data_IF_385592215303
#
_entry.id   IF_385592215303
#
_cell.length_a   1.000
_cell.length_b   1.000
_cell.length_c   1.000
_cell.angle_alpha   90.00
_cell.angle_beta   90.00
_cell.angle_gamma   90.00
#
_symmetry.space_group_name_H-M   'P 1'
#
loop_
_entity.id
_entity.type
_entity.pdbx_description
1 polymer ?
#
# COMPACT_ATOMS: atom_id res chain seq x y z
N UNK A 1 -51.27 -1.83 -0.35
CA UNK A 1 -50.95 -1.95 1.16
C UNK A 1 -50.31 -3.10 1.34
N UNK A 2 -48.76 -3.49 1.27
CA UNK A 2 -48.21 -4.28 1.77
C UNK A 2 -47.27 -4.38 3.36
N UNK A 3 -47.51 -4.30 4.14
CA UNK A 3 -46.65 -4.47 5.37
C UNK A 3 -45.05 -5.18 5.07
N UNK A 4 -44.34 -4.90 5.01
CA UNK A 4 -42.80 -5.82 5.51
C UNK A 4 -43.02 -5.39 7.00
N UNK A 5 -43.28 -6.68 7.34
CA UNK A 5 -42.98 -7.75 9.18
C UNK A 5 -41.10 -7.08 9.00
N UNK A 6 -40.36 -6.34 9.92
CA UNK A 6 -39.42 -6.46 10.48
C UNK A 6 -38.85 -8.27 11.14
N UNK A 7 -38.17 -8.63 10.12
CA UNK A 7 -37.70 -9.57 10.89
C UNK A 7 -36.67 -9.74 11.99
N UNK A 8 -36.49 -9.78 12.96
CA UNK A 8 -35.12 -9.68 14.15
C UNK A 8 -34.15 -10.53 14.00
N UNK A 9 -33.07 -9.66 14.34
CA UNK A 9 -31.73 -9.82 14.68
C UNK A 9 -31.41 -11.64 14.48
N UNK A 10 -32.51 -12.14 15.31
CA UNK A 10 -31.91 -13.65 16.08
C UNK A 10 -32.33 -14.40 14.81
N UNK A 11 -33.24 -13.95 13.42
CA UNK A 11 -33.47 -14.87 12.12
C UNK A 11 -32.20 -14.70 11.25
N UNK A 12 -31.61 -14.13 11.58
CA UNK A 12 -30.04 -13.97 10.26
C UNK A 12 -29.39 -15.18 11.33
N UNK A 13 -29.23 -15.19 12.08
CA UNK A 13 -27.89 -16.13 12.88
C UNK A 13 -28.44 -17.20 12.58
N UNK A 14 -29.70 -17.79 12.20
CA UNK A 14 -30.16 -19.25 11.76
C UNK A 14 -30.18 -19.69 10.55
N UNK A 15 -30.08 -18.52 9.62
CA UNK A 15 -29.76 -18.45 8.21
C UNK A 15 -28.14 -18.39 7.89
N UNK A 16 -27.25 -18.25 8.76
CA UNK A 16 -25.82 -18.44 8.33
C UNK A 16 -25.47 -19.70 8.95
N UNK A 17 -26.14 -20.96 9.10
CA UNK A 17 -25.21 -22.07 9.47
C UNK A 17 -25.30 -23.29 8.27
N UNK A 18 -26.14 -22.38 6.87
CA UNK A 18 -26.53 -23.71 6.10
C UNK A 18 -25.59 -23.22 5.13
N UNK A 19 -25.01 -22.76 4.74
CA UNK A 19 -23.68 -22.53 3.68
C UNK A 19 -22.34 -22.14 3.80
N UNK A 20 -21.93 -23.54 4.71
CA UNK A 20 -20.58 -23.60 4.71
C UNK A 20 -20.60 -25.32 4.23
N UNK A 21 -20.67 -25.34 2.65
CA UNK A 21 -19.77 -26.17 1.86
C UNK A 21 -19.76 -25.71 0.67
N UNK A 22 -18.86 -25.01 -0.08
CA UNK A 22 -18.37 -25.06 -1.15
C UNK A 22 -17.02 -24.84 -1.22
N UNK A 23 -16.36 -24.98 -0.56
CA UNK A 23 -14.86 -24.86 -0.59
C UNK A 23 -13.84 -26.39 -0.48
N UNK A 24 -14.22 -26.90 -1.99
CA UNK A 24 -13.84 -28.52 -2.19
C UNK A 24 -13.96 -28.73 -3.49
N UNK A 25 -13.09 -29.01 -4.38
CA UNK A 25 -13.49 -29.83 -5.75
C UNK A 25 -13.08 -27.73 -6.92
N UNK A 26 -12.13 -27.78 -7.25
CA UNK A 26 -11.54 -27.69 -8.62
C UNK A 26 -10.10 -27.87 -8.63
N UNK A 27 -9.24 -28.88 -8.88
CA UNK A 27 -8.25 -28.97 -9.47
C UNK A 27 -8.01 -29.50 -10.80
N UNK A 28 -7.46 -28.93 -11.85
CA UNK A 28 -6.93 -29.42 -12.77
C UNK A 28 -7.26 -29.04 -14.16
N UNK A 29 -6.98 -28.09 -14.95
CA UNK A 29 -6.19 -28.11 -16.27
C UNK A 29 -5.84 -26.58 -16.41
N UNK A 30 -4.36 -26.72 -16.99
CA UNK A 30 -3.57 -26.29 -17.69
C UNK A 30 -2.19 -25.29 -16.71
N UNK A 31 -1.61 -25.23 -16.19
CA UNK A 31 -0.29 -25.54 -16.21
C UNK A 31 0.67 -23.79 -16.08
N UNK A 32 0.39 -23.49 -14.60
CA UNK A 32 1.84 -22.86 -14.29
C UNK A 32 1.34 -22.44 -13.18
N UNK A 33 1.61 -23.40 -11.80
CA UNK A 33 1.26 -23.40 -10.14
C UNK A 33 2.40 -22.75 -9.51
N UNK A 34 2.94 -21.92 -8.79
CA UNK A 34 3.49 -21.88 -7.59
C UNK A 34 2.84 -21.40 -6.64
N UNK A 35 2.19 -22.67 -5.87
CA UNK A 35 1.74 -21.73 -4.61
C UNK A 35 2.01 -21.61 -3.46
N UNK A 36 1.57 -20.33 -2.72
CA UNK A 36 1.96 -19.64 -1.64
C UNK A 36 1.25 -20.97 -0.46
N UNK A 37 2.14 -21.56 0.32
CA UNK A 37 1.99 -22.57 1.27
C UNK A 37 1.29 -21.86 2.63
N UNK A 38 0.19 -21.84 3.05
CA UNK A 38 -0.49 -21.24 4.43
C UNK A 38 -0.07 -22.21 5.35
N UNK A 39 1.39 -21.87 6.04
CA UNK A 39 1.66 -22.64 7.25
C UNK A 39 0.86 -22.77 8.36
N UNK A 40 0.18 -24.30 8.56
CA UNK A 40 -0.02 -24.73 9.79
C UNK A 40 0.67 -24.89 10.53
N UNK A 41 0.87 -24.35 11.68
CA UNK A 41 1.52 -24.13 12.81
C UNK A 41 0.79 -25.64 13.52
N UNK A 42 1.27 -27.01 13.43
CA UNK A 42 1.36 -27.58 14.30
C UNK A 42 2.31 -28.72 15.35
N UNK A 43 2.53 -28.69 16.71
CA UNK A 43 3.45 -29.37 17.03
C UNK A 43 3.61 -30.61 16.83
N UNK A 44 4.44 -30.89 17.19
CA UNK A 44 5.21 -32.26 17.81
C UNK A 44 6.72 -32.53 18.22
N UNK A 45 6.86 -32.45 19.30
CA UNK A 45 8.14 -32.82 19.55
C UNK A 45 8.13 -34.50 19.38
N UNK A 46 9.81 -34.57 19.54
CA UNK A 46 10.74 -36.00 18.92
C UNK A 46 11.05 -36.82 17.67
N UNK A 47 12.37 -36.86 17.14
CA UNK A 47 12.51 -38.00 17.21
C UNK A 47 14.33 -37.55 16.99
N UNK A 48 15.16 -37.88 17.78
CA UNK A 48 16.52 -38.26 17.69
C UNK A 48 16.63 -39.33 16.86
N UNK A 49 17.86 -39.70 16.14
CA UNK A 49 18.83 -40.27 15.71
C UNK A 49 19.95 -39.97 14.23
N UNK A 50 21.15 -39.60 14.37
CA UNK A 50 21.95 -40.22 14.17
C UNK A 50 22.49 -41.16 12.99
N UNK A 51 23.07 -40.54 11.97
CA UNK A 51 24.25 -41.58 11.31
C UNK A 51 25.34 -40.93 11.14
N UNK A 52 26.64 -40.91 11.79
CA UNK A 52 27.66 -40.34 11.34
C UNK A 52 28.12 -41.37 9.96
N UNK A 53 28.96 -40.64 9.36
CA UNK A 53 30.15 -41.74 8.47
C UNK A 53 31.08 -40.86 7.80
N UNK A 54 32.40 -40.91 8.43
CA UNK A 54 33.58 -40.35 8.41
C UNK A 54 34.35 -40.65 7.16
N UNK A 55 35.19 -39.83 6.43
CA UNK A 55 36.52 -40.02 5.98
C UNK A 55 36.84 -40.08 4.29
N UNK A 56 37.64 -39.22 3.88
CA UNK A 56 39.24 -38.86 4.27
C UNK A 56 39.52 -38.59 3.11
N UNK A 57 40.41 -37.23 3.50
CA UNK A 57 42.08 -37.34 2.83
C UNK A 57 42.83 -36.99 2.20
N UNK A 58 43.56 -36.71 1.99
CA UNK A 58 44.86 -36.31 1.53
C UNK A 58 45.23 -34.95 0.32
N UNK A 59 45.64 -34.20 0.69
CA UNK A 59 47.06 -33.88 0.56
C UNK A 59 47.55 -32.86 -0.57
N UNK A 60 49.27 -32.14 -0.31
CA UNK A 60 49.80 -30.82 -0.31
C UNK A 60 50.30 -31.00 -1.52
N UNK A 61 51.29 -29.98 -1.75
CA UNK A 61 52.98 -29.37 -2.49
C UNK A 61 53.21 -29.38 -3.95
N UNK A 62 53.36 -28.59 -4.46
CA UNK A 62 54.79 -27.36 -4.27
C UNK A 62 54.50 -26.66 -5.04
N UNK A 63 55.35 -25.32 -5.21
CA UNK A 63 56.04 -24.96 -5.78
C UNK A 63 56.53 -22.77 -5.93
N UNK A 64 57.41 -22.54 -5.01
CA UNK A 64 58.50 -22.07 -4.97
C UNK A 64 58.07 -19.97 -5.97
N UNK A 65 58.20 -19.11 -5.30
CA UNK A 65 59.52 -18.48 -5.00
C UNK A 65 59.82 -17.73 -6.37
N UNK A 66 59.89 -16.42 -6.14
CA UNK A 66 61.10 -15.54 -6.30
C UNK A 66 61.00 -14.05 -5.71
N UNK A 67 61.35 -13.29 -4.93
CA UNK A 67 61.56 -12.06 -3.65
C UNK A 67 62.22 -11.20 -4.92
N UNK A 68 61.85 -9.68 -4.76
CA UNK A 68 62.53 -8.65 -5.25
C UNK A 68 61.96 -7.55 -4.09
N UNK A 69 62.96 -6.70 -3.38
CA UNK A 69 62.83 -6.36 -2.30
C UNK A 69 63.56 -4.72 -2.86
N UNK A 70 62.82 -3.95 -2.67
CA UNK A 70 63.11 -2.50 -2.66
C UNK A 70 62.54 -1.78 -1.47
N UNK A 71 63.33 -1.34 -0.56
CA UNK A 71 63.30 -0.23 0.76
C UNK A 71 63.95 0.96 -0.19
N UNK A 72 62.63 1.72 0.06
CA UNK A 72 63.29 3.99 -0.06
C UNK A 72 62.03 4.38 0.38
N UNK A 73 62.47 5.68 1.29
CA UNK A 73 62.43 5.60 2.62
C UNK A 73 61.09 6.73 2.67
N UNK A 74 60.67 6.94 4.26
CA UNK A 74 59.76 7.30 5.12
C UNK A 74 59.64 9.07 4.71
N UNK A 75 59.53 9.91 4.46
CA UNK A 75 59.10 11.72 3.83
C UNK A 75 58.27 11.80 4.87
N UNK A 76 58.32 13.02 5.22
CA UNK A 76 57.14 13.45 6.48
C UNK A 76 56.20 14.41 5.75
N UNK A 77 54.87 14.13 6.59
CA UNK A 77 53.47 15.07 5.92
C UNK A 77 53.24 16.32 5.90
N UNK A 78 53.71 17.41 4.93
CA UNK A 78 53.40 18.96 4.46
C UNK A 78 53.67 19.31 3.14
N UNK A 79 52.97 18.65 2.46
CA UNK A 79 52.85 19.43 1.13
C UNK A 79 51.01 19.37 0.44
N UNK A 80 51.22 20.84 0.48
CA UNK A 80 48.99 21.01 0.17
C UNK A 80 48.90 20.57 -1.19
N UNK A 81 48.70 19.30 -1.74
CA UNK A 81 48.18 19.40 -3.14
C UNK A 81 46.77 19.47 -3.19
N UNK A 82 46.91 20.58 -3.44
CA UNK A 82 45.52 21.26 -4.50
C UNK A 82 45.13 19.82 -5.26
N UNK A 83 43.59 19.70 -5.31
CA UNK A 83 42.91 18.84 -5.65
C UNK A 83 42.43 19.77 -6.84
N UNK A 84 42.30 19.30 -8.07
CA UNK A 84 41.66 20.00 -9.43
C UNK A 84 40.60 20.27 -8.82
N UNK A 85 39.80 21.45 -9.19
CA UNK A 85 38.32 21.80 -9.15
C UNK A 85 37.65 20.93 -9.88
N UNK A 86 36.78 20.01 -8.34
CA UNK A 86 36.00 19.02 -9.23
C UNK A 86 34.70 19.62 -9.40
N UNK A 87 34.21 19.65 -11.02
CA UNK A 87 33.09 20.86 -11.45
C UNK A 87 32.16 20.04 -11.01
N UNK A 88 31.60 20.51 -9.71
CA UNK A 88 29.98 20.33 -9.28
C UNK A 88 29.47 20.65 -10.21
N UNK A 89 28.83 19.27 -10.82
CA UNK A 89 27.74 18.97 -12.08
C UNK A 89 26.09 20.20 -11.57
N UNK A 90 26.05 21.02 -12.46
CA UNK A 90 24.74 21.55 -12.00
C UNK A 90 24.14 20.89 -11.49
N UNK A 91 22.86 21.19 -10.70
CA UNK A 91 22.29 20.22 -9.79
C UNK A 91 21.15 19.74 -11.35
N UNK A 92 21.50 19.01 -11.51
CA UNK A 92 20.17 18.00 -12.69
C UNK A 92 18.40 18.47 -12.08
N UNK A 93 17.88 19.08 -12.64
CA UNK A 93 16.40 19.70 -12.44
C UNK A 93 16.12 18.45 -11.98
N UNK A 94 14.91 18.31 -10.62
CA UNK A 94 14.23 16.56 -10.65
C UNK A 94 12.96 16.81 -11.76
N UNK A 95 13.36 15.62 -12.41
CA UNK A 95 12.57 15.10 -13.41
C UNK A 95 10.78 14.89 -13.33
N UNK A 96 10.02 16.28 -13.38
CA UNK A 96 8.72 16.44 -13.27
C UNK A 96 8.23 15.14 -12.97
N UNK A 97 6.73 15.20 -12.21
CA UNK A 97 5.64 14.20 -12.90
C UNK A 97 4.62 14.76 -13.29
N UNK A 98 4.68 13.55 -14.26
CA UNK A 98 3.49 14.71 -15.41
C UNK A 98 1.60 14.48 -15.12
N UNK A 99 0.86 15.19 -14.99
CA UNK A 99 -0.31 14.66 -14.66
C UNK A 99 -0.99 13.79 -15.94
N UNK A 100 -1.89 12.80 -15.31
CA UNK A 100 -2.08 12.08 -16.55
C UNK A 100 -3.12 12.42 -16.94
N UNK A 101 -3.10 12.67 -18.91
CA UNK A 101 -3.82 13.01 -19.76
C UNK A 101 -5.21 13.13 -19.67
N UNK A 102 -5.74 14.23 -19.98
CA UNK A 102 -6.76 15.05 -19.86
C UNK A 102 -7.85 13.65 -20.21
N UNK A 103 -8.85 12.72 -19.32
CA UNK A 103 -9.68 11.89 -19.14
C UNK A 103 -10.79 12.21 -19.47
N UNK A 104 -11.60 12.04 -20.73
CA UNK A 104 -12.83 12.28 -20.90
C UNK A 104 -13.62 11.38 -20.75
N UNK A 105 -14.10 11.42 -19.58
CA UNK A 105 -15.16 10.17 -19.02
C UNK A 105 -15.98 10.06 -20.68
N UNK A 106 -16.26 8.42 -20.77
CA UNK A 106 -17.59 8.31 -22.10
C UNK A 106 -18.55 9.46 -21.14
N UNK A 107 -20.35 9.69 -22.06
CA UNK A 107 -21.14 10.04 -21.31
C UNK A 107 -21.84 9.12 -20.64
N UNK A 108 -22.43 9.62 -20.30
CA UNK A 108 -23.20 8.67 -19.31
C UNK A 108 -24.61 8.31 -19.72
N UNK A 109 -24.22 6.96 -20.57
CA UNK A 109 -25.50 6.51 -21.16
C UNK A 109 -26.55 5.92 -20.86
N UNK A 110 -26.66 5.72 -19.30
CA UNK A 110 -27.34 4.94 -18.08
C UNK A 110 -27.37 3.86 -18.60
N UNK A 111 -26.70 3.24 -19.17
CA UNK A 111 -26.77 1.52 -18.74
C UNK A 111 -26.22 1.31 -17.10
N UNK A 112 -27.61 0.26 -16.93
CA UNK A 112 -27.76 -0.28 -15.88
C UNK A 112 -26.68 -1.25 -15.48
N UNK A 113 -26.11 -1.72 -16.24
CA UNK A 113 -25.51 -2.98 -16.88
C UNK A 113 -24.20 -2.45 -15.63
N UNK A 114 -23.59 -1.50 -16.49
CA UNK A 114 -22.57 -0.95 -15.77
C UNK A 114 -22.61 -0.11 -14.49
N UNK A 115 -23.76 0.03 -13.74
CA UNK A 115 -23.60 1.24 -12.37
C UNK A 115 -24.00 -0.04 -11.22
N UNK A 116 -23.32 0.75 -10.53
CA UNK A 116 -23.00 -0.23 -9.43
C UNK A 116 -23.93 -0.10 -8.24
N UNK A 117 -24.24 -1.36 -7.95
CA UNK A 117 -25.62 -1.54 -6.69
C UNK A 117 -25.31 -1.34 -5.49
N UNK A 118 -23.89 -2.21 -5.48
CA UNK A 118 -23.69 -2.08 -3.78
C UNK A 118 -22.97 -1.06 -3.38
N UNK A 119 -22.55 -0.21 -3.88
CA UNK A 119 -21.80 1.37 -3.82
C UNK A 119 -22.30 2.38 -3.98
N UNK A 120 -23.65 2.36 -3.89
CA UNK A 120 -24.90 3.40 -3.34
C UNK A 120 -24.59 4.15 -1.98
N UNK A 121 -23.13 4.93 -2.43
CA UNK A 121 -22.47 6.11 -1.28
C UNK A 121 -23.59 7.03 -0.71
N UNK A 122 -24.64 7.12 -0.94
CA UNK A 122 -25.87 8.23 -0.60
C UNK A 122 -27.12 7.65 -0.15
N UNK A 123 -27.29 6.73 0.21
CA UNK A 123 -28.42 5.71 0.24
C UNK A 123 -29.41 6.69 1.34
N UNK A 124 -29.16 7.32 1.92
CA UNK A 124 -29.62 8.46 2.91
C UNK A 124 -30.06 9.63 2.70
N UNK A 125 -29.26 10.22 1.83
CA UNK A 125 -29.11 11.40 1.38
C UNK A 125 -29.91 11.61 -0.21
N UNK A 126 -31.41 12.06 -0.28
CA UNK A 126 -31.70 12.09 -0.81
C UNK A 126 -31.65 13.48 -1.90
N UNK A 127 -30.18 14.83 -1.68
CA UNK A 127 -30.21 15.01 -2.71
C UNK A 127 -28.86 14.54 -3.55
N UNK A 128 -28.25 13.77 -3.18
CA UNK A 128 -27.06 13.08 -3.87
C UNK A 128 -27.38 11.54 -3.97
N UNK A 129 -28.64 10.90 -4.16
CA UNK A 129 -28.71 9.78 -4.20
C UNK A 129 -29.19 9.82 -6.01
N UNK A 130 -29.05 10.63 -6.86
CA UNK A 130 -29.02 11.51 -7.98
C UNK A 130 -27.63 10.72 -8.42
N UNK A 131 -26.85 10.92 -7.90
CA UNK A 131 -25.41 10.32 -8.45
C UNK A 131 -24.90 8.90 -8.76
N UNK A 132 -24.74 8.58 -9.86
CA UNK A 132 -24.76 6.96 -9.58
C UNK A 132 -23.01 6.90 -9.80
N UNK A 133 -22.32 5.49 -9.72
CA UNK A 133 -20.76 5.32 -9.80
C UNK A 133 -21.22 3.99 -10.88
N UNK A 134 -20.61 4.15 -11.75
CA UNK A 134 -19.95 3.12 -12.91
C UNK A 134 -18.82 2.74 -13.39
N UNK A 135 -18.72 1.48 -13.73
CA UNK A 135 -17.27 1.39 -14.82
C UNK A 135 -17.76 1.92 -16.09
N UNK A 136 -16.37 2.27 -16.59
CA UNK A 136 -16.23 2.94 -18.23
C UNK A 136 -16.77 1.81 -19.08
N UNK A 137 -16.53 2.13 -20.54
CA UNK A 137 -16.74 1.29 -21.80
C UNK A 137 -15.15 0.56 -21.69
N UNK A 138 -15.09 -0.80 -21.76
CA UNK A 138 -13.75 -1.65 -22.23
C UNK A 138 -12.81 -0.90 -22.79
N UNK A 139 -12.03 -0.90 -22.84
CA UNK A 139 -10.63 -0.34 -23.80
C UNK A 139 -10.96 1.38 -23.54
N UNK A 140 -11.65 1.93 -23.26
CA UNK A 140 -11.56 3.06 -22.90
C UNK A 140 -10.39 3.95 -21.89
N UNK A 141 -9.50 3.23 -21.09
CA UNK A 141 -8.80 3.36 -20.36
C UNK A 141 -7.57 2.23 -20.60
N UNK A 142 -7.01 2.65 -21.86
CA UNK A 142 -5.89 1.91 -22.17
C UNK A 142 -4.76 1.23 -21.62
N UNK A 143 -4.44 2.17 -20.66
CA UNK A 143 -3.10 2.41 -19.68
C UNK A 143 -3.69 2.87 -18.15
N UNK A 144 -4.85 2.19 -17.25
CA UNK A 144 -4.73 1.94 -16.18
C UNK A 144 -3.78 2.64 -15.07
N UNK A 145 -3.80 3.26 -14.40
CA UNK A 145 -2.78 3.54 -13.61
C UNK A 145 -3.06 3.12 -12.10
N UNK A 146 -2.09 2.84 -11.16
CA UNK A 146 -2.02 2.51 -9.69
C UNK A 146 -2.87 3.12 -9.21
N UNK A 147 -3.46 2.65 -7.95
CA UNK A 147 -4.06 3.36 -6.72
C UNK A 147 -3.07 2.89 -5.89
N UNK A 148 -1.61 3.62 -5.18
CA UNK A 148 -0.93 2.23 -4.65
C UNK A 148 -0.56 3.03 -2.77
N UNK A 149 -0.34 2.20 -2.03
CA UNK A 149 0.07 2.16 -0.53
C UNK A 149 0.44 1.03 0.16
N UNK A 150 1.59 1.51 1.03
CA UNK A 150 1.78 0.48 1.92
C UNK A 150 0.41 0.37 2.67
N UNK A 151 0.14 -0.88 3.39
CA UNK A 151 -1.20 -1.45 4.38
C UNK A 151 -1.21 -0.30 5.01
N UNK A 152 -2.43 -0.30 5.10
CA UNK A 152 -2.78 0.75 6.47
C UNK A 152 -2.39 2.26 5.74
N UNK A 153 -2.33 2.55 4.76
CA UNK A 153 -2.52 3.82 4.34
C UNK A 153 -3.61 4.78 4.09
N UNK A 154 -4.59 3.66 4.02
CA UNK A 154 -6.13 4.65 3.39
C UNK A 154 -6.25 4.10 1.81
N UNK A 155 -5.47 3.09 1.59
CA UNK A 155 -6.14 3.03 -0.28
C UNK A 155 -7.60 2.81 -0.54
N UNK A 156 -8.30 2.51 0.12
CA UNK A 156 -9.79 1.95 0.26
C UNK A 156 -10.89 3.04 0.39
N UNK A 157 -10.34 4.06 1.94
CA UNK A 157 -10.77 5.15 1.96
C UNK A 157 -10.70 6.44 1.05
N UNK A 158 -9.27 6.15 -0.08
CA UNK A 158 -9.23 7.29 -1.36
C UNK A 158 -10.03 6.88 -2.30
N UNK A 159 -10.06 5.33 -2.56
CA UNK A 159 -10.90 4.68 -3.79
C UNK A 159 -12.45 5.35 -3.21
N UNK A 160 -13.16 5.48 -2.31
CA UNK A 160 -14.25 5.69 -2.29
C UNK A 160 -14.35 7.25 -2.46
N UNK A 161 -13.99 8.05 -2.15
CA UNK A 161 -13.58 9.40 -2.17
C UNK A 161 -13.57 9.72 -3.73
N UNK A 162 -12.87 9.06 -4.43
CA UNK A 162 -12.62 9.12 -5.90
C UNK A 162 -13.24 8.77 -6.66
N UNK A 163 -14.52 7.50 -6.15
CA UNK A 163 -15.63 6.69 -7.09
C UNK A 163 -16.26 7.87 -6.75
N UNK A 164 -16.57 7.95 -5.22
CA UNK A 164 -17.30 9.14 -5.31
C UNK A 164 -17.50 10.37 -6.01
N UNK A 165 -16.47 10.54 -5.80
CA UNK A 165 -16.52 12.67 -6.80
C UNK A 165 -16.56 12.25 -8.07
N UNK A 166 -16.17 11.30 -8.52
CA UNK A 166 -15.93 11.18 -9.63
C UNK A 166 -17.00 10.41 -11.04
N UNK A 167 -17.58 9.19 -9.92
CA UNK A 167 -18.48 8.59 -10.60
C UNK A 167 -17.88 7.12 -11.49
N UNK A 168 -16.57 7.11 -11.65
CA UNK A 168 -16.09 6.26 -12.13
C UNK A 168 -15.36 5.35 -11.03
N UNK A 169 -15.50 3.38 -10.96
CA UNK A 169 -15.16 2.57 -10.17
C UNK A 169 -13.97 2.56 -10.39
N UNK A 170 -13.55 2.44 -9.27
CA UNK A 170 -11.72 1.76 -9.39
C UNK A 170 -11.54 0.61 -8.73
N UNK A 171 -10.79 -0.03 -9.68
CA UNK A 171 -10.51 -2.16 -9.35
C UNK A 171 -9.50 -2.04 -8.16
N UNK A 172 -8.88 -3.21 -8.07
CA UNK A 172 -7.99 -4.03 -7.25
C UNK A 172 -7.60 -4.85 -8.12
N UNK A 173 -6.19 -4.92 -8.10
CA UNK A 173 -5.36 -5.91 -8.70
C UNK A 173 -5.06 -7.44 -8.02
N UNK A 174 -6.07 -7.41 -6.98
CA UNK A 174 -6.60 -8.66 -6.13
C UNK A 174 -7.83 -9.73 -6.08
N UNK A 175 -7.56 -11.03 -6.62
CA UNK A 175 -8.43 -11.39 -6.79
C UNK A 175 -9.46 -11.27 -5.87
N UNK A 176 -10.67 -11.64 -5.96
CA UNK A 176 -11.45 -11.69 -4.57
C UNK A 176 -11.97 -10.19 -4.40
N UNK A 177 -11.08 -9.32 -4.11
CA UNK A 177 -11.63 -7.77 -3.79
C UNK A 177 -12.68 -7.43 -4.31
N UNK A 178 -12.78 -7.52 -5.88
CA UNK A 178 -13.87 -6.88 -6.39
C UNK A 178 -14.85 -8.12 -6.99
N UNK A 179 -15.04 -9.12 -6.67
CA UNK A 179 -15.35 -10.49 -7.10
C UNK A 179 -16.82 -10.34 -7.40
N UNK A 180 -17.79 -9.06 -6.38
CA UNK A 180 -18.96 -9.22 -6.24
C UNK A 180 -19.70 -7.88 -7.44
N UNK A 181 -19.19 -7.44 -8.58
CA UNK A 181 -20.29 -6.23 -9.10
C UNK A 181 -21.03 -7.03 -9.28
N UNK A 182 -22.21 -6.62 -8.53
CA UNK A 182 -23.56 -6.33 -8.58
C UNK A 182 -23.99 -5.27 -9.36
N UNK A 183 -24.63 -5.34 -10.46
CA UNK A 183 -25.05 -3.83 -11.65
C UNK A 183 -26.95 -3.36 -10.58
N UNK A 184 -27.30 -2.42 -10.93
CA UNK A 184 -28.54 -1.80 -11.11
C UNK A 184 -29.27 -2.66 -11.67
N UNK A 185 -28.68 -3.55 -12.95
CA UNK A 185 -29.36 -4.34 -14.28
C UNK A 185 -29.56 -5.77 -13.27
N UNK A 186 -29.18 -5.91 -11.63
CA UNK A 186 -29.05 -6.95 -11.17
C UNK A 186 -28.08 -8.11 -11.71
N UNK A 187 -27.53 -7.56 -12.80
CA UNK A 187 -26.47 -8.40 -13.16
C UNK A 187 -25.48 -8.61 -12.16
N UNK A 188 -24.57 -9.84 -12.21
CA UNK A 188 -23.21 -9.80 -11.15
C UNK A 188 -22.49 -10.43 -12.36
N UNK A 189 -21.03 -9.81 -12.22
CA UNK A 189 -20.06 -10.19 -13.35
C UNK A 189 -18.95 -9.82 -12.77
N UNK A 190 -17.77 -10.44 -12.60
CA UNK A 190 -16.50 -10.05 -12.68
C UNK A 190 -15.92 -8.72 -13.47
N UNK A 191 -15.12 -7.85 -12.98
CA UNK A 191 -14.89 -7.00 -13.53
C UNK A 191 -13.13 -7.37 -13.88
N UNK A 192 -12.75 -7.31 -15.52
CA UNK A 192 -11.63 -8.00 -15.59
C UNK A 192 -10.55 -7.16 -15.27
N UNK A 193 -9.33 -7.29 -14.40
CA UNK A 193 -8.32 -6.36 -13.99
C UNK A 193 -8.30 -5.42 -15.24
N UNK A 194 -7.58 -5.79 -16.21
CA UNK A 194 -7.08 -5.22 -17.53
C UNK A 194 -8.29 -5.25 -18.70
N UNK A 195 -9.60 -4.62 -17.73
CA UNK A 195 -10.38 -4.21 -19.08
C UNK A 195 -10.46 -3.09 -19.59
N UNK A 196 -9.49 -2.52 -18.98
CA UNK A 196 -9.46 -0.39 -19.57
C UNK A 196 -10.51 0.10 -18.91
N UNK A 197 -11.18 -0.56 -18.30
CA UNK A 197 -12.72 0.04 -17.59
C UNK A 197 -13.00 0.46 -16.38
N UNK A 198 -11.56 0.80 -16.02
CA UNK A 198 -11.55 1.53 -14.58
C UNK A 198 -11.10 2.79 -14.12
N UNK A 199 -11.09 3.50 -13.09
CA UNK A 199 -10.24 4.78 -13.40
C UNK A 199 -9.06 4.45 -12.75
N UNK A 200 -8.43 3.66 -11.99
CA UNK A 200 -6.94 3.42 -11.21
C UNK A 200 -7.60 2.08 -10.83
N UNK A 201 -6.00 1.18 -10.50
CA UNK A 201 -6.36 -0.26 -9.80
C UNK A 201 -5.58 0.00 -8.57
N UNK A 202 -6.00 -0.95 -7.14
CA UNK A 202 -5.74 -0.67 -6.42
C UNK A 202 -4.62 -1.73 -6.24
N UNK A 203 -3.35 -1.54 -5.38
CA UNK A 203 -2.24 -2.22 -5.34
C UNK A 203 -1.58 -2.18 -3.69
N UNK A 204 -0.99 -2.84 -2.97
CA UNK A 204 0.07 -2.60 -1.97
C UNK A 204 0.96 -3.04 -2.69
N UNK A 205 1.47 -3.09 -4.07
CA UNK A 205 2.37 -3.97 -4.31
C UNK A 205 3.29 -4.88 -3.72
N UNK A 206 4.87 -4.86 -3.90
CA UNK A 206 5.52 -5.76 -3.14
C UNK A 206 5.74 -5.44 -1.59
N UNK A 207 5.19 -4.05 -0.83
CA UNK A 207 5.58 -3.53 0.36
C UNK A 207 5.54 -4.71 1.72
N UNK A 208 5.63 -5.85 1.06
CA UNK A 208 5.80 -6.71 2.86
C UNK A 208 6.99 -8.29 2.06
N UNK A 209 6.89 -8.40 0.83
CA UNK A 209 7.47 -9.02 -0.13
C UNK A 209 8.37 -9.22 -0.51
N UNK A 210 9.06 -7.46 -0.24
CA UNK A 210 10.20 -7.01 -1.16
C UNK A 210 11.43 -7.22 0.30
N UNK A 211 11.26 -7.78 1.23
CA UNK A 211 12.07 -7.07 2.57
C UNK A 211 12.07 -8.65 2.93
N UNK A 212 10.72 -9.69 3.04
CA UNK A 212 10.61 -10.65 3.80
C UNK A 212 11.77 -11.72 2.69
N UNK A 213 12.13 -11.57 1.49
CA UNK A 213 12.49 -12.38 0.45
C UNK A 213 13.98 -11.59 0.21
N UNK A 214 14.52 -10.64 0.54
CA UNK A 214 15.58 -10.18 -0.17
C UNK A 214 15.29 -9.75 -1.39
N UNK A 215 13.99 -9.38 -2.13
CA UNK A 215 13.69 -9.58 -3.09
C UNK A 215 15.23 -8.83 -4.17
N UNK A 216 15.21 -9.13 -5.27
CA UNK A 216 16.38 -8.68 -6.21
C UNK A 216 15.60 -7.57 -7.00
N UNK A 217 16.43 -6.19 -7.16
CA UNK A 217 15.77 -4.89 -7.58
C UNK A 217 14.75 -4.73 -8.94
N UNK A 218 15.09 -5.80 -9.79
CA UNK A 218 13.92 -5.92 -10.68
C UNK A 218 12.61 -6.63 -9.96
N UNK A 219 12.34 -7.13 -9.08
CA UNK A 219 11.37 -7.76 -8.89
C UNK A 219 10.43 -6.24 -7.78
N UNK A 220 11.06 -5.30 -6.97
CA UNK A 220 11.15 -4.36 -6.48
C UNK A 220 10.64 -3.16 -7.69
N UNK A 221 10.97 -2.92 -8.74
CA UNK A 221 10.09 -2.56 -9.44
C UNK A 221 9.52 -3.03 -10.45
N UNK A 222 8.86 -4.15 -9.95
CA UNK A 222 7.93 -5.09 -11.37
C UNK A 222 6.47 -4.35 -11.36
N UNK A 223 5.67 -3.84 -10.13
CA UNK A 223 4.47 -3.29 -10.46
C UNK A 223 4.22 -2.09 -11.25
N UNK A 224 5.56 -1.17 -10.73
CA UNK A 224 5.40 0.03 -11.35
C UNK A 224 5.87 0.03 -12.63
N UNK A 225 6.85 -1.09 -13.37
CA UNK A 225 6.99 -1.10 -14.60
C UNK A 225 5.37 -2.10 -15.10
N UNK A 226 5.10 -2.20 -14.45
CA UNK A 226 3.32 -3.02 -15.32
C UNK A 226 2.59 -1.76 -15.53
N UNK A 227 2.84 -0.80 -14.68
CA UNK A 227 1.82 0.24 -14.50
C UNK A 227 2.59 1.36 -15.49
N UNK A 228 4.01 0.82 -16.20
CA UNK A 228 5.08 1.97 -16.43
C UNK A 228 5.13 3.24 -16.17
N UNK A 229 4.74 3.28 -14.51
CA UNK A 229 5.17 4.28 -13.96
C UNK A 229 4.03 5.78 -13.49
N UNK A 230 2.69 4.72 -14.18
CA UNK A 230 1.44 5.83 -13.91
C UNK A 230 1.18 5.34 -12.84
N UNK A 231 0.78 6.27 -11.74
CA UNK A 231 -0.58 5.82 -10.37
C UNK A 231 -0.32 7.06 -9.54
N UNK A 232 -1.15 7.29 -8.58
CA UNK A 232 -1.33 7.77 -7.58
C UNK A 232 -0.64 7.09 -6.08
N UNK A 233 0.40 7.51 -5.49
CA UNK A 233 0.81 6.75 -3.91
C UNK A 233 0.14 7.77 -3.03
N UNK A 234 -0.49 7.46 -2.33
CA UNK A 234 -0.64 7.54 -0.92
C UNK A 234 0.45 7.01 0.67
N UNK A 235 1.01 8.06 1.14
CA UNK A 235 1.78 8.08 2.24
C UNK A 235 0.91 8.42 3.23
N UNK A 236 0.88 7.59 4.67
CA UNK A 236 0.71 7.86 5.79
C UNK A 236 1.55 7.66 6.69
N UNK A 237 1.65 9.04 7.90
CA UNK A 237 2.42 8.55 9.07
C UNK A 237 2.88 6.86 9.50
N UNK A 238 3.87 6.12 9.10
CA UNK A 238 4.64 5.10 9.02
C UNK A 238 3.72 4.38 10.63
N UNK A 239 3.93 4.83 11.89
CA UNK A 239 3.48 4.72 13.25
C UNK A 239 1.74 4.24 13.18
N UNK A 240 1.12 5.08 12.48
CA UNK A 240 -0.07 5.03 12.04
C UNK A 240 -0.56 3.61 11.38
N UNK A 241 0.52 3.88 10.53
CA UNK A 241 0.02 2.77 9.04
C UNK A 241 0.48 1.30 9.20
N UNK A 242 1.66 1.05 10.14
CA UNK A 242 2.49 -0.04 10.45
C UNK A 242 1.33 -0.85 11.81
N UNK A 243 0.38 -0.08 12.54
CA UNK A 243 -0.29 -0.35 13.52
C UNK A 243 -1.80 -0.87 13.05
N UNK A 244 -2.06 -0.18 11.86
CA UNK A 244 -3.35 -0.22 11.43
C UNK A 244 -2.96 -1.58 10.60
N UNK A 245 -1.78 -1.94 10.02
CA UNK A 245 -1.91 -3.11 9.38
C UNK A 245 -1.51 -4.47 10.27
N UNK A 246 -1.29 -4.19 11.36
CA UNK A 246 -0.96 -5.17 12.16
C UNK A 246 -2.97 -6.06 12.87
N UNK A 247 -3.61 -4.96 13.10
CA UNK A 247 -4.90 -4.70 13.26
C UNK A 247 -5.25 -5.33 12.09
N UNK A 248 -5.12 -5.02 11.28
CA UNK A 248 -5.45 -5.97 9.71
C UNK A 248 -5.67 -7.10 9.71
N UNK A 249 -4.32 -7.99 9.88
CA UNK A 249 -3.78 -9.71 9.86
C UNK A 249 -4.33 -9.95 11.21
N UNK A 250 -5.27 -9.32 11.61
CA UNK A 250 -6.69 -9.96 12.87
C UNK A 250 -7.81 -9.77 12.11
N UNK A 251 -8.05 -9.10 11.82
CA UNK A 251 -9.29 -8.32 11.53
C UNK A 251 -9.97 -8.75 10.02
N UNK A 252 -8.77 -8.96 9.45
CA UNK A 252 -9.25 -9.46 7.79
C UNK A 252 -10.04 -7.66 7.54
N UNK A 253 -10.47 -7.98 5.78
CA UNK A 253 -11.80 -7.02 5.33
C UNK A 253 -12.58 -6.59 6.03
N UNK A 254 -13.22 -7.41 6.06
CA UNK A 254 -14.48 -7.05 7.27
C UNK A 254 -14.75 -6.08 8.19
N UNK A 255 -13.16 -5.88 9.05
CA UNK A 255 -13.39 -4.97 9.73
C UNK A 255 -13.82 -5.22 11.46
N UNK A 256 -14.23 -6.28 11.58
CA UNK A 256 -15.10 -6.80 12.86
C UNK A 256 -14.10 -6.74 13.90
N UNK A 257 -12.89 -6.79 13.95
CA UNK A 257 -11.98 -7.49 14.82
C UNK A 257 -10.81 -6.31 15.06
N UNK A 258 -10.33 -6.06 16.39
CA UNK A 258 -8.93 -5.42 16.90
C UNK A 258 -7.90 -6.46 17.44
N UNK A 259 -6.47 -6.16 16.93
CA UNK A 259 -5.93 -6.91 17.26
C UNK A 259 -5.38 -7.02 19.18
N UNK A 260 -5.52 -8.49 19.48
CA UNK A 260 -5.79 -8.14 21.16
C UNK A 260 -3.69 -7.60 21.31
N UNK A 261 -4.13 -7.15 22.81
CA UNK A 261 -2.96 -6.18 23.18
C UNK A 261 -1.27 -7.23 22.87
N UNK A 262 -1.73 -8.20 23.16
CA UNK A 262 -0.38 -9.42 23.15
C UNK A 262 0.23 -8.98 21.71
N UNK A 263 -0.73 -8.89 20.47
CA UNK A 263 -0.17 -8.56 19.32
C UNK A 263 0.81 -7.84 18.91
N UNK A 264 0.65 -6.60 20.30
CA UNK A 264 1.87 -5.78 19.73
C UNK A 264 3.08 -5.73 20.57
N UNK A 265 3.61 -6.97 21.35
CA UNK A 265 4.88 -7.19 22.04
C UNK A 265 5.25 -8.55 21.31
N UNK A 266 6.67 -8.50 22.01
CA UNK A 266 7.42 -9.83 22.19
C UNK A 266 8.07 -10.07 20.61
N UNK A 267 8.58 -10.86 20.37
CA UNK A 267 9.50 -11.19 19.24
C UNK A 267 8.72 -11.00 18.12
N UNK A 268 7.72 -11.59 17.58
CA UNK A 268 6.81 -11.67 16.79
C UNK A 268 6.47 -10.01 16.05
N UNK A 269 5.63 -9.09 17.40
CA UNK A 269 5.77 -7.92 17.03
C UNK A 269 7.37 -6.97 16.39
N UNK A 270 8.51 -7.34 16.86
CA UNK A 270 9.76 -6.97 16.85
C UNK A 270 9.86 -7.02 15.20
N UNK A 271 9.62 -7.73 14.96
CA UNK A 271 10.07 -9.16 13.09
C UNK A 271 8.90 -8.05 12.45
N UNK A 272 7.91 -7.97 13.25
CA UNK A 272 6.86 -7.14 11.73
C UNK A 272 7.22 -5.78 11.75
N UNK A 273 7.43 -5.24 12.91
CA UNK A 273 7.65 -4.22 12.89
C UNK A 273 8.84 -3.63 12.10
N UNK A 274 10.36 -4.15 12.53
CA UNK A 274 10.97 -4.16 11.26
C UNK A 274 10.97 -4.84 10.23
N UNK A 275 10.06 -5.35 9.78
CA UNK A 275 10.12 -5.86 8.23
C UNK A 275 8.77 -4.86 7.35
N UNK A 276 7.71 -4.24 8.34
CA UNK A 276 7.03 -2.93 8.10
C UNK A 276 7.49 -1.95 7.83
N UNK A 277 8.39 -1.71 8.41
CA UNK A 277 9.13 -0.14 8.63
C UNK A 277 10.01 -0.14 7.52
N UNK A 278 10.86 -0.89 6.75
CA UNK A 278 11.66 -1.17 5.19
C UNK A 278 10.47 -1.32 4.15
N UNK A 279 9.41 -2.39 4.54
CA UNK A 279 8.25 -2.26 3.98
C UNK A 279 8.04 -0.92 3.05
N UNK A 280 7.53 -0.29 4.12
CA UNK A 280 6.73 1.02 3.50
C UNK A 280 8.24 1.76 3.35
N UNK A 281 9.16 2.13 3.80
CA UNK A 281 10.43 2.49 3.00
C UNK A 281 10.57 2.67 1.67
N UNK A 282 10.91 1.27 1.34
CA UNK A 282 11.10 0.66 -0.21
C UNK A 282 10.19 1.04 -1.04
N UNK A 283 8.94 0.21 -0.34
CA UNK A 283 7.61 1.40 -1.20
C UNK A 283 7.28 2.66 -1.29
N UNK A 284 7.52 3.61 -0.59
CA UNK A 284 7.58 4.68 -1.14
C UNK A 284 8.85 5.09 -1.90
N UNK A 285 9.72 4.54 -1.32
CA UNK A 285 11.11 5.13 -2.46
C UNK A 285 11.00 4.64 -3.60
N UNK A 286 10.79 3.58 -4.04
CA UNK A 286 10.71 3.35 -5.66
C UNK A 286 9.65 3.85 -5.87
N UNK A 287 8.69 3.82 -5.68
CA UNK A 287 7.32 4.37 -6.54
C UNK A 287 7.31 6.33 -6.68
N UNK A 288 8.04 7.01 -5.49
CA UNK A 288 8.22 8.14 -5.82
C UNK A 288 9.68 8.36 -6.57
N UNK A 289 10.46 7.71 -6.72
CA UNK A 289 11.70 7.63 -7.86
C UNK A 289 11.32 7.71 -9.57
N UNK A 290 10.00 6.61 -9.31
CA UNK A 290 9.73 5.83 -10.47
C UNK A 290 8.41 6.63 -11.06
N UNK A 291 7.42 7.44 -9.89
CA UNK A 291 6.57 8.15 -10.88
C UNK A 291 7.03 8.76 -12.07
N UNK A 292 6.15 8.72 -13.13
CA UNK A 292 6.27 9.16 -14.71
C UNK A 292 4.63 10.14 -14.36
N UNK A 293 3.75 9.36 -14.31
CA UNK A 293 2.34 10.03 -14.56
C UNK A 293 1.69 10.11 -13.23
N UNK A 294 1.14 11.18 -12.89
CA UNK A 294 -0.19 11.30 -11.09
C UNK A 294 0.87 11.96 -10.09
N UNK A 295 1.25 11.56 -9.10
CA UNK A 295 1.61 12.02 -7.85
C UNK A 295 0.96 11.55 -6.53
N UNK A 296 1.78 12.30 -5.83
CA UNK A 296 2.31 11.93 -4.21
C UNK A 296 0.59 12.52 -3.73
N UNK A 297 0.26 11.80 -2.50
CA UNK A 297 -1.02 12.53 -1.57
C UNK A 297 -0.40 11.68 -0.41
N UNK A 298 -0.92 12.83 0.66
CA UNK A 298 -0.14 12.40 1.93
C UNK A 298 -2.29 12.65 2.83
N UNK A 299 -1.96 11.38 3.25
CA UNK A 299 -3.27 10.41 4.18
C UNK A 299 -3.40 11.77 5.07
N UNK A 300 -2.81 12.65 6.12
CA UNK A 300 -3.18 13.08 6.83
C UNK A 300 -3.67 14.78 6.16
N UNK A 301 -2.80 15.06 5.45
CA UNK A 301 -3.60 16.32 4.79
C UNK A 301 -4.73 16.02 3.78
N UNK A 302 -5.09 14.68 3.47
CA UNK A 302 -6.35 14.00 2.82
C UNK A 302 -7.87 14.52 3.88
N UNK A 303 -7.35 13.61 5.45
CA UNK A 303 -8.22 13.45 6.21
C UNK A 303 -8.07 14.99 6.98
N UNK A 304 -7.22 15.88 6.73
CA UNK A 304 -7.69 17.10 7.60
C UNK A 304 -8.11 18.04 6.28
N UNK A 305 -7.82 18.55 4.95
CA UNK A 305 -8.20 18.98 4.47
C UNK A 305 -8.75 18.21 2.98
N UNK A 306 -9.37 17.50 3.17
CA UNK A 306 -10.10 16.60 1.86
C UNK A 306 -10.50 17.21 0.93
N UNK A 307 -11.05 18.82 1.10
CA UNK A 307 -11.60 19.07 -0.16
C UNK A 307 -10.71 19.35 -1.56
N UNK A 308 -9.47 20.53 -0.75
CA UNK A 308 -7.99 20.78 -1.50
C UNK A 308 -7.94 20.02 -1.98
N UNK A 309 -7.08 18.61 -0.99
CA UNK A 309 -6.67 17.61 -1.43
C UNK A 309 -7.32 16.75 -2.38
N UNK A 310 -8.71 16.65 -2.51
CA UNK A 310 -9.30 16.00 -2.96
C UNK A 310 -9.24 16.65 -4.86
N UNK A 311 -9.11 17.83 -4.47
CA UNK A 311 -9.08 18.76 -6.18
C UNK A 311 -7.91 18.66 -6.51
N UNK A 312 -6.78 18.56 -5.85
CA UNK A 312 -5.08 18.62 -6.23
C UNK A 312 -4.82 17.25 -6.75
N UNK A 313 -5.66 15.84 -6.20
CA UNK A 313 -5.72 14.69 -7.05
C UNK A 313 -6.76 14.93 -8.06
N UNK A 314 -7.75 15.62 -8.35
CA UNK A 314 -8.43 15.30 -9.62
C UNK A 314 -7.58 16.08 -10.56
N UNK A 315 -6.90 17.07 -10.29
CA UNK A 315 -5.73 17.86 -11.23
C UNK A 315 -4.86 16.62 -11.42
N UNK A 316 -3.95 15.97 -10.70
CA UNK A 316 -3.33 14.85 -11.12
C UNK A 316 -3.93 14.06 -12.34
N UNK A 317 -4.98 13.54 -12.03
CA UNK A 317 -5.60 12.67 -12.82
C UNK A 317 -6.64 13.19 -13.67
N UNK A 318 -5.71 14.65 -14.75
CA UNK A 318 -6.46 15.20 -15.59
C UNK A 318 -7.70 15.64 -15.57
N UNK A 319 -8.75 15.32 -14.79
CA UNK A 319 -9.95 14.69 -14.57
C UNK A 319 -10.85 16.34 -13.87
N UNK A 320 -11.97 16.54 -14.89
CA UNK A 320 -12.71 17.36 -14.42
C UNK A 320 -13.64 16.86 -13.32
N UNK A 321 -14.28 17.59 -12.53
CA UNK A 321 -15.34 17.29 -11.58
C UNK A 321 -16.65 18.34 -11.00
N UNK A 322 -17.71 17.36 -10.76
CA UNK A 322 -19.14 18.22 -10.58
C UNK A 322 -18.91 18.27 -9.13
N UNK A 323 -19.53 19.98 -8.84
CA UNK A 323 -19.13 20.63 -7.85
C UNK A 323 -19.83 20.22 -6.69
N UNK A 324 -21.41 19.89 -7.15
CA UNK A 324 -22.21 19.18 -6.35
C UNK A 324 -21.82 17.77 -5.79
N UNK A 325 -21.76 16.93 -6.76
CA UNK A 325 -20.78 15.65 -6.14
C UNK A 325 -20.06 15.86 -5.76
N UNK A 326 -19.03 16.44 -5.55
CA UNK A 326 -18.19 16.68 -4.65
C UNK A 326 -18.46 17.46 -3.18
N UNK A 327 -19.74 17.87 -3.15
CA UNK A 327 -20.40 18.28 -2.29
C UNK A 327 -21.21 17.42 -1.50
N UNK A 328 -21.58 16.29 -1.73
CA UNK A 328 -22.12 15.08 -1.77
C UNK A 328 -20.92 14.01 -0.84
N UNK A 329 -19.93 14.00 -1.76
CA UNK A 329 -18.77 13.43 -0.95
C UNK A 329 -18.14 13.60 0.24
N UNK A 330 -17.94 15.43 0.53
CA UNK A 330 -17.62 16.28 1.70
C UNK A 330 -18.56 15.54 2.47
N UNK A 331 -19.48 15.75 2.74
CA UNK A 331 -20.38 15.59 3.11
C UNK A 331 -21.06 14.05 4.07
N UNK A 332 -20.52 13.01 3.65
CA UNK A 332 -20.18 11.39 3.49
C UNK A 332 -18.99 10.77 3.96
N UNK A 333 -18.08 12.09 4.15
CA UNK A 333 -16.65 11.57 4.56
C UNK A 333 -16.66 10.82 5.55
N UNK A 334 -17.82 11.00 6.81
CA UNK A 334 -17.34 10.12 7.72
C UNK A 334 -18.09 9.14 7.91
N UNK A 335 -18.88 9.13 7.46
CA UNK A 335 -20.27 8.15 7.49
C UNK A 335 -19.62 6.75 6.38
N UNK A 336 -18.54 6.65 6.01
CA UNK A 336 -18.17 6.10 4.66
C UNK A 336 -17.34 4.67 5.38
N UNK A 337 -18.08 3.23 5.28
CA UNK A 337 -18.74 2.44 6.26
C UNK A 337 -16.32 1.58 6.52
N UNK A 338 -15.61 2.26 5.17
CA UNK A 338 -14.32 2.06 5.39
C UNK A 338 -13.34 2.95 5.90
N UNK A 339 -13.71 3.71 6.88
CA UNK A 339 -12.81 4.24 8.11
C UNK A 339 -13.30 3.92 8.92
N UNK A 340 -12.34 2.63 9.68
CA UNK A 340 -12.47 2.29 10.68
C UNK A 340 -12.73 3.23 11.63
N UNK A 341 -13.77 3.00 12.65
CA UNK A 341 -13.52 3.75 13.97
C UNK A 341 -12.77 3.46 14.54
N UNK A 342 -12.10 4.54 15.40
CA UNK A 342 -10.82 4.10 15.73
C UNK A 342 -11.21 4.17 17.29
N UNK A 343 -11.87 2.49 18.13
CA UNK A 343 -12.35 2.45 19.01
C UNK A 343 -10.95 2.25 19.65
N UNK A 344 -10.40 3.63 20.07
CA UNK A 344 -9.42 3.88 21.16
C UNK A 344 -9.38 3.24 22.44
N UNK A 345 -10.81 2.76 23.09
CA UNK A 345 -10.20 2.42 25.16
C UNK A 345 -9.99 1.30 25.26
N UNK A 346 -8.98 0.68 23.97
CA UNK A 346 -8.32 -0.66 24.59
C UNK A 346 -7.16 -1.01 24.18
N UNK A 347 -6.35 -0.31 23.55
CA UNK A 347 -4.91 -0.56 22.71
C UNK A 347 -3.89 0.66 23.32
N UNK A 348 -2.90 0.13 23.85
CA UNK A 348 -1.96 1.26 24.38
C UNK A 348 -1.33 2.29 23.08
N UNK A 349 -1.73 3.64 24.15
CA UNK A 349 -1.17 4.22 22.81
C UNK A 349 0.15 4.75 22.20
N UNK A 350 1.01 4.05 22.57
CA UNK A 350 2.09 3.75 21.76
C UNK A 350 2.67 2.28 22.28
N UNK A 351 2.43 1.33 21.17
CA UNK A 351 3.27 -0.36 21.10
C UNK A 351 4.85 0.15 20.56
N UNK A 352 5.51 1.27 20.20
CA UNK A 352 6.57 1.03 20.33
C UNK A 352 7.45 1.55 20.79
N UNK A 353 8.39 0.12 20.91
CA UNK A 353 9.39 0.71 21.57
C UNK A 353 10.79 1.76 21.58
N UNK A 354 11.81 2.35 22.09
CA UNK A 354 12.71 3.54 21.83
C UNK A 354 13.33 3.03 20.55
N UNK A 355 13.81 1.70 20.34
CA UNK A 355 14.72 1.33 19.02
C UNK A 355 13.79 1.40 18.39
N UNK A 356 12.43 0.60 18.11
CA UNK A 356 11.62 0.90 16.80
C UNK A 356 11.35 2.36 16.07
N UNK A 357 10.57 3.18 17.52
CA UNK A 357 10.97 4.78 17.19
C UNK A 357 11.91 4.77 16.29
N UNK A 358 13.34 4.47 16.47
CA UNK A 358 14.34 5.02 16.01
C UNK A 358 14.05 4.65 14.69
N UNK A 359 13.93 3.34 14.50
CA UNK A 359 14.12 2.94 12.79
C UNK A 359 13.00 3.84 11.94
N UNK A 360 11.84 3.85 12.54
CA UNK A 360 10.81 4.54 12.03
C UNK A 360 11.02 6.02 11.91
N UNK A 361 11.84 6.74 12.61
CA UNK A 361 12.38 7.97 12.23
C UNK A 361 12.99 8.22 11.02
N UNK A 362 14.36 7.44 11.09
CA UNK A 362 15.17 6.75 9.95
C UNK A 362 14.53 6.56 8.53
N UNK A 363 13.19 5.39 8.83
CA UNK A 363 12.75 5.68 7.47
C UNK A 363 12.09 7.05 6.70
N UNK A 364 11.37 7.25 8.06
CA UNK A 364 10.81 9.05 7.28
C UNK A 364 12.15 9.78 6.88
N UNK A 365 13.01 9.73 7.28
CA UNK A 365 13.92 10.48 7.06
C UNK A 365 14.23 10.29 5.69
N UNK A 366 15.12 9.00 5.45
CA UNK A 366 15.38 8.58 3.90
C UNK A 366 14.29 8.95 3.07
N UNK A 367 12.67 8.52 3.62
CA UNK A 367 11.42 9.18 2.17
C UNK A 367 11.78 10.63 2.12
N UNK A 368 11.99 11.69 3.11
CA UNK A 368 11.78 12.89 2.82
C UNK A 368 13.20 13.02 2.20
N UNK A 369 14.20 12.42 2.20
CA UNK A 369 15.84 12.80 1.31
C UNK A 369 15.36 12.24 -0.16
N UNK A 370 14.52 11.16 -0.50
CA UNK A 370 13.63 11.30 -1.56
C UNK A 370 12.43 12.41 -2.55
N UNK A 371 11.76 12.53 -1.69
CA UNK A 371 10.42 13.26 -1.83
C UNK A 371 11.75 14.56 -2.45
N UNK A 372 12.62 15.16 -1.21
CA UNK A 372 13.02 16.19 -1.94
C UNK A 372 13.87 16.16 -3.00
N UNK A 373 14.88 15.09 -3.25
CA UNK A 373 15.21 14.66 -4.95
C UNK A 373 14.56 14.74 -5.48
N UNK A 374 13.54 14.40 -5.62
CA UNK A 374 12.09 14.52 -6.84
C UNK A 374 11.28 15.88 -6.82
N UNK A 375 12.10 16.82 -5.89
CA UNK A 375 11.43 18.20 -5.70
C UNK A 375 9.64 18.31 -5.81
N UNK A 376 9.20 17.11 -4.59
CA UNK A 376 8.02 16.96 -4.06
C UNK A 376 7.76 17.37 -3.02
N UNK A 377 6.52 17.83 -2.33
CA UNK A 377 6.50 18.46 -1.09
C UNK A 377 6.75 17.05 -0.05
N UNK A 378 7.23 17.81 0.98
CA UNK A 378 7.72 16.97 2.29
C UNK A 378 6.43 16.48 3.07
N UNK A 379 7.01 15.37 2.97
CA UNK A 379 5.97 14.05 4.44
C UNK A 379 5.59 15.66 5.24
N UNK A 380 4.25 15.64 5.83
CA UNK A 380 3.43 16.44 7.12
C UNK A 380 4.15 16.00 8.38
N UNK A 381 4.80 15.74 8.55
CA UNK A 381 5.98 15.10 9.53
C UNK A 381 5.02 15.76 11.09
N UNK A 382 5.02 16.99 10.99
CA UNK A 382 4.21 17.85 12.32
C UNK A 382 2.73 17.33 12.10
N UNK A 383 2.42 16.68 11.53
CA UNK A 383 0.89 15.40 11.57
C UNK A 383 1.65 14.22 12.58
N UNK A 384 2.61 14.00 12.44
CA UNK A 384 2.88 12.78 12.77
C UNK A 384 3.51 12.16 14.65
N UNK A 385 2.83 11.41 14.90
CA UNK A 385 2.64 10.86 16.51
C UNK A 385 4.17 10.54 16.76
N UNK A 386 4.67 11.29 18.21
CA UNK A 386 6.26 10.54 18.40
C UNK A 386 7.10 11.34 17.46
N UNK A 387 7.51 12.41 16.56
CA UNK A 387 7.83 12.97 15.91
C UNK A 387 9.18 14.02 16.35
N UNK A 388 7.70 14.95 17.06
CA UNK A 388 8.53 15.57 18.28
C UNK A 388 9.26 14.93 18.63
N UNK A 389 10.91 15.29 18.46
CA UNK A 389 12.07 15.00 19.44
C UNK A 389 11.93 15.87 20.78
N UNK A 390 11.24 15.43 22.10
CA UNK A 390 11.35 16.08 22.90
C UNK A 390 12.47 14.66 24.09
N UNK A 391 13.50 15.29 24.71
CA UNK A 391 14.42 14.56 25.63
C UNK A 391 13.89 12.97 26.12
N UNK A 392 12.64 13.32 26.50
CA UNK A 392 11.94 11.82 26.88
C UNK A 392 12.25 10.88 25.78
N UNK A 393 12.50 11.17 24.66
CA UNK A 393 12.42 10.00 23.55
C UNK A 393 13.61 9.70 22.70
N UNK A 394 14.56 10.17 23.51
CA UNK A 394 16.45 9.53 23.40
C UNK A 394 16.84 9.98 22.34
N UNK A 395 17.11 10.24 21.60
CA UNK A 395 18.17 10.15 20.18
C UNK A 395 19.15 11.14 20.60
N UNK A 396 20.20 10.89 20.79
CA UNK A 396 21.58 11.83 20.89
C UNK A 396 21.82 12.63 19.80
N UNK A 397 21.55 13.98 20.41
CA UNK A 397 22.15 15.38 19.21
C UNK A 397 23.22 15.15 18.69
#
# INVERSE_FOLDING_TARGET
MFHRRRLSVLQYVLLGIFFGSSVYLWTNRIGVTRPFNVIHLLQNENLLQETEESTSGDKLADGLLEDDNSIQPMADPLSINVCPDTTVASPIAPVGIEPFPELKLDEDDGDLNRTLDWLDLWNEDGNCTKYESRVLQPGSQPQTGALVSFPGSGNSWLRMLLVGVTGVFISSIYPGEDSQFKSKANTSYQIPVNCGCTLLQKTHDFSLDAVLYSLPEAQRTKTLEEFKGKGILIIRNPFKAIRSYRNFEYSGMVGVGVAPENAFTGEKWDNFVSRSVAGWETLASVWIRGLKQGGVIYYERLHRETRSELKRLLKMLGLRYDKDRLECVLRHTADNSFKRESNNATQAEDPYTASQRLLIHKAIDSVQLVLKERGLDPLPVQYYDFYDITPEYGIPT
#
